data_IF_982425003173
#
_entry.id   IF_982425003173
#
_cell.length_a   1.000
_cell.length_b   1.000
_cell.length_c   1.000
_cell.angle_alpha   90.00
_cell.angle_beta   90.00
_cell.angle_gamma   90.00
#
_symmetry.space_group_name_H-M   'P 1'
#
loop_
_entity.id
_entity.type
_entity.pdbx_description
1 polymer ?
#
# COMPACT_ATOMS: atom_id res chain seq x y z
N UNK A 1 6.80 74.20 -1.06
CA UNK A 1 6.19 73.48 0.69
C UNK A 1 5.38 72.95 0.79
N UNK A 2 6.30 71.23 0.89
CA UNK A 2 6.11 70.76 1.74
C UNK A 2 5.01 70.20 2.70
N UNK A 3 4.66 68.93 3.35
CA UNK A 3 5.82 67.94 3.51
C UNK A 3 5.11 66.73 4.18
N UNK A 4 5.46 65.59 3.70
CA UNK A 4 5.22 64.24 4.43
C UNK A 4 4.84 64.03 5.96
N UNK A 5 3.93 63.42 6.60
CA UNK A 5 4.01 62.81 7.62
C UNK A 5 3.06 61.67 7.74
N UNK A 6 3.85 60.38 7.49
CA UNK A 6 3.60 58.95 8.27
C UNK A 6 3.48 59.21 9.45
N UNK A 7 2.36 58.28 9.91
CA UNK A 7 1.58 57.92 11.05
C UNK A 7 2.07 56.70 11.02
N UNK A 8 3.82 56.14 12.07
CA UNK A 8 4.66 55.37 12.49
C UNK A 8 3.67 54.42 13.76
N UNK A 9 3.22 53.29 13.96
CA UNK A 9 2.79 52.94 14.94
C UNK A 9 3.99 52.17 15.78
N UNK A 10 4.69 52.34 16.90
CA UNK A 10 5.72 51.42 17.02
C UNK A 10 5.63 49.61 17.34
N UNK A 11 6.15 49.35 16.02
CA UNK A 11 6.95 47.87 16.27
C UNK A 11 7.82 48.10 17.43
N UNK A 12 8.04 47.98 18.61
CA UNK A 12 9.31 47.60 19.34
C UNK A 12 9.99 46.63 19.15
N UNK A 13 10.86 46.57 17.77
CA UNK A 13 11.53 45.51 17.88
C UNK A 13 13.03 45.49 19.08
N UNK A 14 12.08 44.33 19.97
CA UNK A 14 12.76 43.74 20.68
C UNK A 14 14.32 43.31 20.36
N UNK A 15 15.42 43.82 20.77
CA UNK A 15 16.82 43.23 20.83
C UNK A 15 16.65 41.46 20.44
N UNK A 16 17.45 41.20 19.25
CA UNK A 16 17.87 40.02 19.30
C UNK A 16 18.77 39.26 19.88
N UNK A 17 19.95 40.38 20.46
CA UNK A 17 20.37 39.53 21.43
C UNK A 17 19.96 39.34 23.00
N UNK A 18 18.62 39.52 23.58
CA UNK A 18 17.96 39.71 24.65
C UNK A 18 17.54 38.02 24.59
N UNK A 19 17.76 37.02 25.62
CA UNK A 19 17.61 36.01 25.87
C UNK A 19 15.67 35.29 25.81
N UNK A 20 14.77 36.67 26.19
CA UNK A 20 13.60 36.26 25.79
C UNK A 20 13.30 36.68 24.15
N UNK A 21 13.91 37.18 23.07
CA UNK A 21 14.04 37.21 21.88
C UNK A 21 14.11 35.99 21.29
N UNK A 22 15.59 35.59 21.64
CA UNK A 22 15.71 34.45 21.02
C UNK A 22 14.43 32.81 21.25
N UNK A 23 14.53 33.04 22.63
CA UNK A 23 13.08 32.14 22.61
C UNK A 23 11.92 32.13 21.84
N UNK A 24 11.74 33.51 21.82
CA UNK A 24 10.12 33.56 20.59
C UNK A 24 10.85 33.37 19.40
N UNK A 25 11.68 33.02 18.88
CA UNK A 25 12.29 32.71 17.56
C UNK A 25 12.54 31.06 17.54
N UNK A 26 12.73 30.43 18.68
CA UNK A 26 12.86 29.06 18.82
C UNK A 26 11.36 28.77 18.56
N UNK A 27 10.30 29.04 19.39
CA UNK A 27 8.91 28.46 19.17
C UNK A 27 7.91 28.98 18.19
N UNK A 28 8.58 29.58 17.31
CA UNK A 28 8.03 29.51 15.77
C UNK A 28 8.12 27.88 15.27
N UNK A 29 7.49 27.31 15.69
CA UNK A 29 7.35 26.14 14.78
C UNK A 29 6.68 26.68 13.51
N UNK A 30 7.22 25.99 12.39
CA UNK A 30 6.34 26.52 11.24
C UNK A 30 5.14 25.87 11.23
N UNK A 31 4.00 26.87 11.27
CA UNK A 31 2.44 26.69 11.06
C UNK A 31 2.36 25.13 10.17
N UNK A 32 2.07 23.97 10.94
CA UNK A 32 1.96 22.71 9.91
C UNK A 32 0.86 23.23 9.19
N UNK A 33 0.55 23.27 7.79
CA UNK A 33 -0.63 23.61 7.51
C UNK A 33 -1.05 22.56 7.19
N UNK A 34 -2.89 22.60 7.63
CA UNK A 34 -3.53 21.69 7.62
C UNK A 34 -3.40 20.41 6.03
N UNK A 35 -3.53 19.33 6.22
CA UNK A 35 -3.16 18.74 4.90
C UNK A 35 -4.82 18.85 4.17
N UNK A 36 -4.97 19.66 3.52
CA UNK A 36 -5.91 19.82 2.32
C UNK A 36 -6.08 18.33 1.91
N UNK A 37 -7.18 17.72 2.56
CA UNK A 37 -7.15 16.04 2.05
C UNK A 37 -8.23 16.06 0.82
N UNK A 38 -8.00 15.33 0.03
CA UNK A 38 -8.24 15.30 -1.46
C UNK A 38 -9.57 15.05 -0.94
N UNK A 39 -10.51 15.34 -2.01
CA UNK A 39 -12.27 14.79 -1.51
C UNK A 39 -12.36 13.49 -1.95
N UNK A 40 -12.96 12.53 -0.44
CA UNK A 40 -13.36 11.18 -1.23
C UNK A 40 -14.36 11.52 -1.88
N UNK A 41 -13.94 10.31 -2.54
CA UNK A 41 -15.22 10.11 -3.80
C UNK A 41 -16.09 8.83 -3.22
N UNK A 42 -17.98 9.81 -3.04
CA UNK A 42 -18.20 8.47 -2.51
C UNK A 42 -18.37 7.57 -3.71
N UNK A 43 -18.40 7.54 -4.77
CA UNK A 43 -18.01 5.65 -5.46
C UNK A 43 -17.06 5.25 -5.20
N UNK A 44 -15.99 6.11 -4.63
CA UNK A 44 -14.75 4.94 -4.16
C UNK A 44 -15.62 4.11 -2.70
N UNK A 45 -16.18 5.08 -1.35
CA UNK A 45 -16.34 4.24 -0.91
C UNK A 45 -17.44 3.15 -0.87
N UNK A 46 -18.55 3.49 -2.08
CA UNK A 46 -19.25 2.58 -2.23
C UNK A 46 -18.88 0.97 -3.48
N UNK A 47 -17.57 1.44 -4.11
CA UNK A 47 -16.76 0.28 -5.09
C UNK A 47 -15.97 -0.49 -3.90
N UNK A 48 -15.38 -0.09 -2.55
CA UNK A 48 -14.94 -0.63 -1.27
C UNK A 48 -15.32 -1.42 -0.82
N UNK A 49 -16.88 -0.99 -0.65
CA UNK A 49 -18.11 -1.85 0.00
C UNK A 49 -18.22 -3.20 -1.01
N UNK A 50 -18.57 -2.93 -1.91
CA UNK A 50 -18.97 -3.93 -2.88
C UNK A 50 -17.98 -4.75 -3.27
N UNK A 51 -16.96 -3.91 -2.94
CA UNK A 51 -15.92 -5.32 -2.98
C UNK A 51 -15.56 -6.27 -1.45
N UNK A 52 -15.85 -5.81 -0.74
CA UNK A 52 -15.98 -6.96 0.71
C UNK A 52 -16.92 -7.28 0.96
N UNK A 53 -17.90 -7.10 0.00
CA UNK A 53 -19.37 -8.05 0.01
C UNK A 53 -19.00 -9.48 -1.01
N UNK A 54 -18.54 -8.95 -1.91
CA UNK A 54 -18.42 -9.41 -2.72
C UNK A 54 -16.78 -10.67 -2.79
N UNK A 55 -16.02 -10.42 -1.21
CA UNK A 55 -15.02 -11.35 -0.97
C UNK A 55 -15.33 -11.95 0.18
N UNK A 56 -16.26 -11.91 0.64
CA UNK A 56 -17.13 -12.16 1.94
C UNK A 56 -17.85 -13.59 1.28
N UNK A 57 -19.45 -12.89 0.25
CA UNK A 57 -19.15 -14.40 -0.41
C UNK A 57 -18.61 -15.32 -1.29
N UNK A 58 -17.37 -14.98 -1.49
CA UNK A 58 -16.28 -15.62 -2.25
C UNK A 58 -16.14 -16.77 -1.18
N UNK A 59 -15.50 -16.28 -0.08
CA UNK A 59 -14.66 -16.80 1.27
C UNK A 59 -15.68 -17.83 1.39
N UNK A 60 -17.17 -17.45 1.62
CA UNK A 60 -18.02 -18.43 1.69
C UNK A 60 -18.15 -19.56 0.59
N UNK A 61 -18.26 -19.41 -0.16
CA UNK A 61 -18.34 -20.38 -1.93
C UNK A 61 -16.96 -21.31 -1.48
N UNK A 62 -15.67 -20.75 -1.14
CA UNK A 62 -14.56 -21.44 -1.36
C UNK A 62 -14.83 -22.59 0.09
N UNK A 63 -14.91 -21.86 1.16
CA UNK A 63 -15.21 -22.76 2.58
C UNK A 63 -16.31 -23.75 2.38
N UNK A 64 -17.54 -23.65 1.82
CA UNK A 64 -18.32 -24.84 1.11
C UNK A 64 -17.65 -25.81 0.21
N UNK A 65 -16.75 -24.97 -0.98
CA UNK A 65 -16.42 -26.24 -1.79
C UNK A 65 -15.76 -27.02 -1.12
N UNK A 66 -14.50 -26.61 -0.41
CA UNK A 66 -13.59 -27.07 0.28
C UNK A 66 -14.11 -28.47 0.85
N UNK A 67 -15.62 -28.20 1.24
CA UNK A 67 -15.98 -29.56 2.11
C UNK A 67 -16.48 -30.75 1.16
N UNK A 68 -16.99 -30.44 -0.16
CA UNK A 68 -17.56 -31.41 -1.02
C UNK A 68 -16.75 -31.24 -1.81
N UNK A 69 -15.83 -30.60 -2.38
CA UNK A 69 -14.69 -31.16 -3.41
C UNK A 69 -13.41 -31.67 -3.12
N UNK A 70 -12.93 -31.84 -1.40
CA UNK A 70 -12.21 -32.06 -1.38
C UNK A 70 -11.51 -33.71 -1.61
N UNK A 71 -11.85 -34.40 -2.34
CA UNK A 71 -11.89 -35.56 -2.93
C UNK A 71 -10.90 -35.83 -4.73
N UNK A 72 -11.09 -34.00 -4.64
CA UNK A 72 -10.99 -33.87 -6.08
C UNK A 72 -9.73 -33.14 -6.75
N UNK A 73 -9.04 -32.51 -5.13
CA UNK A 73 -7.92 -31.64 -5.15
C UNK A 73 -6.25 -32.84 -5.49
N UNK A 74 -5.65 -32.29 -6.40
CA UNK A 74 -4.36 -32.72 -6.45
C UNK A 74 -3.45 -32.94 -5.65
N UNK A 75 -3.25 -31.73 -4.90
CA UNK A 75 -2.58 -31.84 -3.36
C UNK A 75 -3.09 -30.29 -2.73
N UNK A 76 -3.53 -30.71 -1.60
CA UNK A 76 -4.24 -29.30 -0.48
C UNK A 76 -2.86 -28.56 -0.26
N UNK A 77 -1.52 -29.23 -0.02
CA UNK A 77 0.05 -28.66 0.12
C UNK A 77 0.26 -27.43 -1.05
N UNK A 78 0.45 -28.08 -2.23
CA UNK A 78 0.70 -27.32 -3.27
C UNK A 78 0.15 -26.04 -3.38
N UNK A 79 -1.66 -26.30 -3.35
CA UNK A 79 -2.58 -25.04 -3.48
C UNK A 79 -2.46 -24.29 -2.31
N UNK A 80 -1.98 -24.62 -1.14
CA UNK A 80 -2.16 -23.41 0.30
C UNK A 80 -0.26 -22.46 -0.15
N UNK A 81 0.05 -23.11 -0.64
CA UNK A 81 2.08 -22.59 -0.91
C UNK A 81 1.42 -21.73 -2.06
N UNK A 82 0.74 -22.18 -3.23
CA UNK A 82 0.93 -21.07 -4.65
C UNK A 82 -0.25 -19.86 -3.69
N UNK A 83 -1.41 -20.36 -3.28
CA UNK A 83 -2.25 -18.87 -2.87
C UNK A 83 -1.79 -18.23 -1.71
N UNK A 84 -1.09 -18.68 -0.46
CA UNK A 84 -0.89 -18.17 0.52
C UNK A 84 0.33 -16.70 0.40
N UNK A 85 0.79 -17.07 -0.30
CA UNK A 85 1.91 -15.44 -0.57
C UNK A 85 1.25 -14.66 -1.11
N UNK A 86 0.74 -14.61 -2.10
CA UNK A 86 -0.24 -13.82 -2.77
C UNK A 86 -1.74 -13.30 -1.53
N UNK A 87 -2.11 -14.07 -0.38
CA UNK A 87 -3.10 -13.61 0.32
C UNK A 87 -2.97 -12.32 1.43
N UNK A 88 -1.21 -13.19 2.00
CA UNK A 88 -0.42 -11.72 2.75
C UNK A 88 -0.04 -10.98 2.08
N UNK A 89 0.23 -10.75 1.03
CA UNK A 89 0.53 -10.01 -0.09
C UNK A 89 -0.74 -8.47 0.02
N UNK A 90 -1.81 -9.04 -0.05
CA UNK A 90 -2.88 -8.33 -0.19
C UNK A 90 -3.57 -7.75 1.29
N UNK A 91 -3.56 -8.96 1.84
CA UNK A 91 -3.82 -8.47 3.25
C UNK A 91 -3.09 -7.17 3.33
N UNK A 92 -1.80 -7.30 3.58
CA UNK A 92 -0.85 -6.05 3.67
C UNK A 92 -0.91 -4.75 3.54
N UNK A 93 -1.52 -5.21 2.16
CA UNK A 93 -2.00 -3.53 1.43
C UNK A 93 -3.21 -3.09 2.34
N UNK A 94 -4.23 -4.02 2.58
CA UNK A 94 -5.27 -3.56 3.12
C UNK A 94 -4.94 -2.75 4.99
N UNK A 95 -4.04 -3.56 5.43
CA UNK A 95 -3.52 -3.14 6.64
C UNK A 95 -2.76 -1.96 6.78
N UNK A 96 -1.94 -1.72 5.35
CA UNK A 96 -1.11 -0.44 5.40
C UNK A 96 -2.32 0.62 5.32
N UNK A 97 -3.47 0.47 4.48
CA UNK A 97 -5.03 1.52 4.31
C UNK A 97 -5.34 1.85 5.79
N UNK A 98 -5.48 0.76 6.33
CA UNK A 98 -5.86 0.87 7.82
C UNK A 98 -4.62 1.73 8.96
N UNK A 99 -3.53 1.33 8.32
CA UNK A 99 -2.06 2.54 9.61
C UNK A 99 -2.63 3.94 9.10
N UNK A 100 -2.50 3.86 7.29
CA UNK A 100 -2.63 5.41 7.03
C UNK A 100 -3.75 5.99 7.56
N UNK A 101 -5.58 5.54 7.77
CA UNK A 101 -6.50 5.86 8.40
C UNK A 101 -6.23 6.53 9.59
N UNK A 102 -6.04 5.15 10.34
CA UNK A 102 -5.21 5.79 11.74
C UNK A 102 -4.16 6.42 12.35
N UNK A 103 -3.50 6.87 11.35
CA UNK A 103 -2.46 8.25 11.33
C UNK A 103 -3.54 9.48 11.32
N UNK A 104 -3.99 9.56 9.98
CA UNK A 104 -5.05 10.24 9.68
C UNK A 104 -5.83 11.10 10.82
N UNK A 105 -6.53 10.18 11.53
CA UNK A 105 -7.49 10.20 12.86
C UNK A 105 -6.80 10.65 13.89
N UNK A 106 -5.51 10.19 14.23
CA UNK A 106 -4.48 10.76 15.66
C UNK A 106 -4.03 12.08 14.96
N UNK A 107 -4.04 12.55 13.69
CA UNK A 107 -3.50 14.27 13.68
C UNK A 107 -1.79 13.81 13.11
N UNK A 108 -1.88 12.82 12.69
CA UNK A 108 0.14 12.39 12.13
C UNK A 108 -0.01 12.94 11.04
N UNK A 109 0.77 13.56 11.16
CA UNK A 109 1.41 13.89 9.47
C UNK A 109 2.28 13.05 8.37
N UNK A 110 2.06 12.08 8.47
CA UNK A 110 2.23 10.80 7.77
C UNK A 110 3.13 11.24 6.54
N UNK A 111 2.94 12.17 5.95
CA UNK A 111 3.36 12.61 4.54
C UNK A 111 4.63 13.39 4.82
N UNK A 112 5.17 13.99 5.61
CA UNK A 112 6.01 14.67 6.25
C UNK A 112 7.14 14.17 7.17
N UNK A 113 6.25 12.49 7.55
CA UNK A 113 7.26 11.55 8.08
C UNK A 113 7.92 10.46 7.08
N UNK A 114 6.91 10.10 6.45
CA UNK A 114 7.59 9.50 5.24
C UNK A 114 8.25 10.00 4.08
N UNK A 115 8.46 11.72 4.51
CA UNK A 115 8.91 12.57 3.03
C UNK A 115 8.08 12.19 1.94
N UNK A 116 6.83 11.58 1.78
CA UNK A 116 6.68 11.24 0.36
C UNK A 116 6.34 12.84 -0.02
N UNK A 117 6.38 12.98 -1.29
CA UNK A 117 6.07 14.01 -2.37
C UNK A 117 4.30 14.45 -1.83
N UNK A 118 4.29 15.46 -1.09
CA UNK A 118 2.24 15.73 -0.82
C UNK A 118 1.19 15.98 -1.87
N UNK A 119 1.63 15.82 -3.39
CA UNK A 119 1.20 16.06 -4.32
C UNK A 119 0.49 14.59 -4.67
N UNK A 120 1.68 13.63 -4.00
CA UNK A 120 1.50 12.02 -4.08
C UNK A 120 1.04 11.52 -3.23
N UNK A 121 0.16 12.09 -2.42
CA UNK A 121 -0.35 11.48 -0.90
C UNK A 121 -1.32 10.35 -1.50
N UNK A 122 -1.50 9.11 -1.04
CA UNK A 122 -1.91 8.04 -1.14
C UNK A 122 -2.92 8.15 -0.39
N UNK A 123 -4.08 8.08 -0.67
CA UNK A 123 -5.73 8.30 -0.03
C UNK A 123 -6.09 6.39 0.33
N UNK A 124 -6.00 6.48 1.88
CA UNK A 124 -6.18 5.51 2.50
C UNK A 124 -7.16 4.25 1.84
N UNK A 125 -8.40 5.04 1.56
CA UNK A 125 -9.72 4.68 0.67
C UNK A 125 -9.44 3.70 -0.67
N UNK A 126 -8.15 4.59 -1.38
CA UNK A 126 -7.75 4.16 -3.04
C UNK A 126 -7.07 3.04 -2.56
N UNK A 127 -6.13 2.97 -1.22
CA UNK A 127 -4.91 1.73 -1.00
C UNK A 127 -6.41 0.45 -0.39
N UNK A 128 -7.05 0.84 0.39
CA UNK A 128 -7.98 -0.48 0.66
C UNK A 128 -8.88 -0.76 -0.65
N UNK A 129 -9.28 0.23 -1.84
CA UNK A 129 -10.03 -0.15 -2.48
C UNK A 129 -9.09 -1.12 -3.40
N UNK A 130 -7.57 -1.13 -3.62
CA UNK A 130 -6.79 -1.73 -4.29
C UNK A 130 -6.57 -2.99 -3.65
N UNK A 131 -6.56 -2.78 -2.48
CA UNK A 131 -5.85 -4.31 -2.10
C UNK A 131 -7.63 -5.29 -1.67
N UNK A 132 -9.01 -4.78 -1.77
CA UNK A 132 -10.11 -5.73 -2.03
C UNK A 132 -10.16 -5.89 -2.86
N UNK A 133 -9.54 -5.35 -4.32
CA UNK A 133 -9.93 -5.41 -5.83
C UNK A 133 -8.95 -6.77 -6.01
N UNK A 134 -7.32 -7.13 -5.78
CA UNK A 134 -6.97 -8.10 -5.03
C UNK A 134 -7.24 -9.25 -4.44
N UNK A 135 -7.53 -9.06 -3.67
CA UNK A 135 -8.39 -10.21 -2.17
C UNK A 135 -9.43 -11.32 -3.40
N UNK A 136 -10.26 -10.40 -4.23
CA UNK A 136 -11.50 -10.65 -4.77
C UNK A 136 -10.83 -11.54 -6.18
N UNK A 137 -9.95 -11.09 -6.70
CA UNK A 137 -9.09 -11.79 -7.98
C UNK A 137 -8.68 -12.62 -7.43
N UNK A 138 -8.11 -12.87 -5.88
CA UNK A 138 -7.51 -14.06 -5.11
C UNK A 138 -8.56 -15.09 -5.08
N UNK A 139 -9.54 -14.80 -4.78
CA UNK A 139 -11.00 -15.74 -4.45
C UNK A 139 -11.11 -16.45 -5.77
N UNK A 140 -11.67 -15.35 -6.13
CA UNK A 140 -12.09 -15.58 -7.63
C UNK A 140 -11.25 -16.97 -8.74
N UNK A 141 -9.73 -16.59 -7.99
CA UNK A 141 -8.30 -17.82 -8.66
C UNK A 141 -8.79 -18.91 -7.76
N UNK A 142 -9.06 -19.02 -6.52
CA UNK A 142 -8.68 -19.53 -5.63
C UNK A 142 -10.45 -20.94 -5.70
N UNK A 143 -11.34 -19.92 -6.06
CA UNK A 143 -12.69 -20.75 -6.45
C UNK A 143 -12.18 -21.47 -7.89
N UNK A 144 -11.57 -20.69 -8.93
CA UNK A 144 -11.22 -21.58 -10.05
C UNK A 144 -10.25 -22.67 -9.50
N UNK A 145 -9.39 -22.60 -9.06
CA UNK A 145 -8.96 -23.68 -8.52
C UNK A 145 -9.20 -24.51 -7.52
N UNK A 146 -10.49 -24.84 -6.99
CA UNK A 146 -10.92 -25.53 -6.47
C UNK A 146 -12.16 -26.28 -7.70
N UNK A 147 -12.90 -25.58 -8.66
CA UNK A 147 -13.42 -26.08 -9.87
C UNK A 147 -13.55 -26.32 -11.07
N UNK A 148 -11.73 -26.87 -11.36
CA UNK A 148 -10.65 -26.64 -12.49
C UNK A 148 -11.29 -28.52 -12.80
N UNK A 149 -11.59 -29.00 -11.87
CA UNK A 149 -11.85 -30.44 -12.54
C UNK A 149 -13.23 -30.67 -13.13
N UNK A 150 -14.29 -30.01 -12.58
CA UNK A 150 -14.99 -29.89 -12.99
C UNK A 150 -15.28 -28.94 -14.87
N UNK A 151 -14.31 -28.45 -15.29
CA UNK A 151 -14.52 -27.71 -16.54
C UNK A 151 -13.21 -28.11 -17.18
N UNK A 152 -12.49 -29.35 -16.97
CA UNK A 152 -11.67 -30.28 -17.55
C UNK A 152 -9.74 -29.45 -17.68
N UNK A 153 -10.20 -28.52 -16.96
CA UNK A 153 -9.03 -27.28 -16.70
C UNK A 153 -8.24 -27.82 -15.93
N UNK A 154 -6.42 -27.73 -16.16
CA UNK A 154 -5.54 -27.74 -14.82
C UNK A 154 -5.89 -26.80 -13.70
N UNK A 155 -5.74 -27.30 -12.46
CA UNK A 155 -5.79 -26.29 -11.34
C UNK A 155 -4.55 -25.42 -11.16
N UNK A 156 -3.03 -25.86 -11.55
CA UNK A 156 -2.43 -24.75 -11.43
C UNK A 156 -2.73 -23.38 -12.44
N UNK A 157 -3.29 -23.71 -13.27
CA UNK A 157 -3.85 -22.76 -14.19
C UNK A 157 -4.35 -20.87 -13.41
N UNK A 158 -4.78 -21.54 -12.82
CA UNK A 158 -5.38 -20.54 -11.94
C UNK A 158 -4.59 -19.40 -11.14
N UNK A 159 -3.55 -20.28 -10.23
CA UNK A 159 -2.39 -19.19 -9.81
C UNK A 159 -2.01 -19.22 -10.49
N UNK A 160 -1.34 -19.67 -11.78
CA UNK A 160 -0.54 -19.10 -12.87
C UNK A 160 -1.29 -17.87 -13.55
N UNK A 161 -2.01 -17.72 -13.85
CA UNK A 161 -3.18 -16.60 -14.43
C UNK A 161 -3.35 -15.15 -13.51
N UNK A 162 -3.60 -15.77 -11.92
CA UNK A 162 -3.56 -14.67 -10.99
C UNK A 162 -2.47 -14.20 -10.61
N UNK A 163 -0.98 -14.97 -10.86
CA UNK A 163 0.67 -14.56 -10.51
C UNK A 163 1.12 -13.34 -11.84
N UNK A 164 0.68 -13.66 -13.04
CA UNK A 164 0.72 -12.98 -14.06
C UNK A 164 -0.28 -11.44 -14.50
N UNK A 165 -1.29 -12.12 -14.06
CA UNK A 165 -1.85 -10.35 -14.05
C UNK A 165 -1.89 -9.57 -12.82
N UNK A 166 -1.07 -9.85 -11.70
CA UNK A 166 -0.20 -9.20 -10.69
C UNK A 166 0.44 -8.49 -11.09
N UNK A 167 1.84 -9.51 -11.80
CA UNK A 167 3.00 -8.65 -12.44
C UNK A 167 2.74 -7.99 -13.07
N UNK A 168 1.69 -8.36 -14.16
CA UNK A 168 1.20 -7.57 -15.91
C UNK A 168 1.24 -5.95 -14.57
N UNK A 169 0.24 -5.83 -13.84
CA UNK A 169 -0.46 -4.87 -13.22
C UNK A 169 0.37 -4.01 -12.61
N UNK A 170 1.30 -4.79 -11.99
CA UNK A 170 2.47 -3.75 -10.78
C UNK A 170 3.40 -3.60 -11.81
N UNK A 171 4.38 -4.10 -12.99
CA UNK A 171 5.24 -3.84 -13.59
C UNK A 171 5.07 -2.95 -14.72
N UNK A 172 3.94 -3.42 -16.09
CA UNK A 172 3.70 -2.74 -16.90
C UNK A 172 3.20 -1.52 -16.98
N UNK A 173 2.73 -1.06 -16.14
CA UNK A 173 2.31 0.69 -16.11
C UNK A 173 3.76 1.00 -15.50
N UNK A 174 4.60 0.54 -15.36
CA UNK A 174 6.00 1.86 -15.28
C UNK A 174 6.19 2.55 -16.08
N UNK A 175 5.98 2.17 -17.55
CA UNK A 175 6.13 2.71 -18.70
C UNK A 175 5.14 3.91 -18.94
N UNK A 176 3.74 3.81 -18.39
CA UNK A 176 2.63 4.45 -18.65
C UNK A 176 1.96 5.29 -18.13
N UNK A 177 1.55 6.54 -17.73
CA UNK A 177 0.78 7.36 -16.84
C UNK A 177 -0.54 6.51 -16.59
N UNK A 178 -0.87 5.57 -16.19
CA UNK A 178 -2.43 4.84 -15.84
C UNK A 178 -2.79 5.32 -14.39
N UNK A 179 -4.08 5.63 -14.32
CA UNK A 179 -4.72 6.21 -13.23
C UNK A 179 -5.14 5.39 -12.20
N UNK A 180 -4.55 3.76 -11.77
CA UNK A 180 -5.12 3.43 -11.63
C UNK A 180 -4.47 2.49 -9.78
N UNK A 181 -2.83 3.03 -9.95
CA UNK A 181 -1.93 3.50 -8.67
C UNK A 181 -1.53 4.37 -9.16
N UNK A 182 -1.03 5.59 -8.83
CA UNK A 182 0.16 6.85 -8.94
C UNK A 182 1.66 6.25 -9.08
N UNK A 183 1.50 6.94 -10.16
CA UNK A 183 3.33 6.00 -10.80
C UNK A 183 4.32 6.36 -9.25
N UNK A 184 4.15 7.74 -8.88
CA UNK A 184 5.19 8.05 -7.94
C UNK A 184 4.90 6.91 -6.86
N UNK A 185 4.64 6.84 -6.63
CA UNK A 185 4.48 5.71 -4.92
C UNK A 185 4.69 4.34 -5.46
N UNK A 186 4.69 3.77 -6.94
CA UNK A 186 5.05 2.82 -7.66
C UNK A 186 6.77 3.12 -6.89
N UNK A 187 7.32 3.92 -7.99
CA UNK A 187 8.81 4.46 -7.77
C UNK A 187 9.32 4.62 -5.94
N UNK A 188 8.57 5.40 -5.67
CA UNK A 188 8.76 5.57 -4.17
C UNK A 188 9.14 4.03 -3.22
N UNK A 189 8.37 3.14 -3.61
CA UNK A 189 7.99 1.59 -3.24
C UNK A 189 9.61 1.17 -3.28
N UNK A 190 10.08 1.14 -5.13
CA UNK A 190 11.46 0.59 -5.39
C UNK A 190 12.53 1.50 -5.32
N UNK A 191 12.09 2.43 -4.89
CA UNK A 191 13.46 3.36 -4.08
C UNK A 191 13.67 2.97 -3.09
N UNK A 192 12.98 3.04 -1.96
CA UNK A 192 12.82 2.14 -0.26
C UNK A 192 13.54 0.89 -0.84
N UNK A 193 13.08 -0.21 -1.75
CA UNK A 193 13.56 -1.32 -1.48
C UNK A 193 14.60 -1.57 -2.26
N UNK A 194 15.10 -0.80 -2.56
CA UNK A 194 16.95 -0.63 -3.35
C UNK A 194 17.47 0.44 -2.19
N UNK A 195 16.88 0.66 -0.98
CA UNK A 195 17.56 1.44 -0.45
C UNK A 195 17.73 0.77 0.70
N UNK A 196 16.77 -0.14 1.27
CA UNK A 196 17.00 -0.98 2.21
C UNK A 196 18.22 -2.39 1.75
N UNK A 197 18.32 -2.40 0.53
CA UNK A 197 19.26 -3.66 0.29
C UNK A 197 20.54 -2.97 0.48
N UNK A 198 21.09 -2.00 0.09
CA UNK A 198 22.08 -1.03 0.12
C UNK A 198 22.56 -0.11 0.87
N UNK A 199 21.90 -0.35 2.28
CA UNK A 199 21.71 0.21 3.95
C UNK A 199 23.33 0.93 4.02
N UNK A 200 24.22 -0.05 4.21
CA UNK A 200 25.63 0.25 4.11
C UNK A 200 26.23 1.33 3.72
N UNK A 201 25.35 1.77 2.81
CA UNK A 201 26.48 2.51 1.67
C UNK A 201 25.63 3.79 1.28
N UNK A 202 24.50 4.12 2.38
CA UNK A 202 24.12 5.40 2.42
C UNK A 202 23.34 6.00 4.27
N UNK A 203 22.92 7.56 4.10
CA UNK A 203 22.32 7.71 5.22
C UNK A 203 20.97 7.21 5.41
N UNK A 204 20.34 6.33 6.21
CA UNK A 204 19.13 5.76 6.38
C UNK A 204 18.17 6.51 7.04
N UNK A 205 17.01 6.76 6.24
CA UNK A 205 15.98 7.71 6.84
C UNK A 205 14.87 6.66 7.34
N UNK A 206 13.96 7.30 7.86
CA UNK A 206 12.71 6.52 9.07
C UNK A 206 12.35 5.77 7.88
N UNK A 207 11.78 6.53 6.88
CA UNK A 207 10.84 5.68 5.67
C UNK A 207 11.78 4.60 5.64
N UNK A 208 12.93 4.56 5.13
CA UNK A 208 13.70 3.24 4.64
C UNK A 208 13.89 2.29 5.84
N UNK A 209 13.78 2.57 7.06
CA UNK A 209 14.11 1.71 8.54
C UNK A 209 12.32 1.23 8.79
N UNK A 210 11.40 2.05 8.54
CA UNK A 210 10.10 1.47 8.76
C UNK A 210 9.37 0.24 7.40
N UNK A 211 9.66 1.00 6.18
CA UNK A 211 10.06 -0.57 5.19
C UNK A 211 10.72 -1.47 5.44
N UNK A 212 12.12 -1.15 5.72
CA UNK A 212 12.55 -2.94 6.22
C UNK A 212 11.83 -3.61 7.25
N UNK A 213 11.47 -3.17 8.60
CA UNK A 213 10.37 -3.57 9.12
C UNK A 213 9.27 -3.99 8.75
N UNK A 214 8.41 -3.60 7.77
CA UNK A 214 7.13 -4.30 6.80
C UNK A 214 7.92 -5.16 5.87
N UNK A 215 8.67 -5.47 5.20
CA UNK A 215 9.75 -6.63 4.81
C UNK A 215 9.52 -7.78 5.60
N UNK A 216 10.66 -7.29 6.85
CA UNK A 216 10.57 -8.37 7.65
C UNK A 216 9.23 -9.02 7.97
N UNK A 217 7.95 -8.38 8.26
CA UNK A 217 6.52 -9.17 9.00
C UNK A 217 6.46 -9.90 7.06
N UNK A 218 7.02 -9.84 6.39
CA UNK A 218 6.73 -10.70 5.06
C UNK A 218 7.74 -11.81 4.52
N UNK A 219 8.40 -11.89 5.23
CA UNK A 219 9.27 -12.84 5.42
C UNK A 219 8.73 -14.03 4.68
N UNK A 220 7.68 -14.81 4.99
CA UNK A 220 6.96 -16.02 4.55
C UNK A 220 6.85 -15.81 3.12
N UNK A 221 6.12 -14.59 2.84
CA UNK A 221 6.02 -14.16 1.59
C UNK A 221 7.36 -14.39 0.42
N UNK A 222 8.75 -13.75 0.66
CA UNK A 222 9.41 -14.09 -0.06
C UNK A 222 10.03 -15.95 -0.01
N UNK A 223 9.64 -16.36 0.72
CA UNK A 223 9.81 -17.91 1.09
C UNK A 223 8.72 -18.80 -0.07
N UNK A 224 7.45 -17.83 0.11
CA UNK A 224 6.46 -18.48 -1.04
C UNK A 224 6.66 -18.20 -2.63
N UNK A 225 7.30 -16.51 -2.94
CA UNK A 225 7.86 -16.39 -3.67
C UNK A 225 8.35 -16.95 -4.39
N UNK A 226 10.15 -17.41 -3.93
CA UNK A 226 11.06 -18.85 -4.70
C UNK A 226 10.22 -19.72 -5.08
N UNK A 227 9.14 -20.27 -3.68
CA UNK A 227 9.04 -21.71 -4.20
C UNK A 227 7.83 -21.43 -5.39
N UNK A 228 7.03 -20.52 -5.59
CA UNK A 228 6.42 -20.19 -7.14
C UNK A 228 7.05 -19.99 -8.20
N UNK A 229 8.38 -19.47 -8.10
CA UNK A 229 9.04 -19.67 -9.20
C UNK A 229 9.90 -21.01 -9.35
N UNK A 230 10.01 -20.96 -8.42
CA UNK A 230 10.97 -23.16 -8.57
C UNK A 230 9.40 -23.93 -9.20
N UNK A 231 8.19 -24.10 -8.58
CA UNK A 231 7.61 -24.96 -8.80
C UNK A 231 7.12 -24.52 -10.91
N UNK A 232 6.76 -23.40 -10.86
CA UNK A 232 6.16 -22.87 -12.49
C UNK A 232 7.42 -23.17 -13.32
N UNK A 233 9.19 -23.14 -13.22
CA UNK A 233 10.22 -23.75 -13.68
C UNK A 233 10.12 -24.72 -14.08
N UNK A 234 10.42 -25.98 -13.09
CA UNK A 234 10.86 -27.32 -12.80
C UNK A 234 9.45 -28.37 -12.60
N UNK A 235 8.19 -27.94 -12.57
CA UNK A 235 7.61 -28.87 -11.99
C UNK A 235 6.03 -28.69 -12.69
N UNK A 236 5.72 -27.44 -13.25
CA UNK A 236 4.43 -27.13 -13.87
C UNK A 236 4.10 -27.51 -15.09
#
# INVERSE_FOLDING_TARGET
MEVRESVRIHGQLRDPRSPAGKASLYYKLPKVHPMRGRKIRHSTTFALGLLIGAFVALVFNIAGSLTVMQSTMVSSYVGIRLFRGFFIVFLHIILMGINVYGWRRAGVNHVLVFQVNPRDNLNYQSLMTVGMGLLVLWAVSAVGYIYAPLFGASQIQFPALMGTVVFIFTFIPMSQPSSIMIMSSRRWMIRHFFRCITAPFHRVRFADFWFADQMTSLAVVWLDFSYFVCFFTLDA
#
